data_IF_859352570860
#
_entry.id   IF_859352570860
#
_cell.length_a   1.000
_cell.length_b   1.000
_cell.length_c   1.000
_cell.angle_alpha   90.00
_cell.angle_beta   90.00
_cell.angle_gamma   90.00
#
_symmetry.space_group_name_H-M   'P 1'
#
loop_
_entity.id
_entity.type
_entity.pdbx_description
1 polymer ?
#
# COMPACT_ATOMS: atom_id res chain seq x y z
N UNK A 1 44.67 55.85 24.63
CA UNK A 1 44.74 54.52 24.86
C UNK A 1 42.75 54.44 24.69
N UNK A 2 42.93 54.18 22.89
CA UNK A 2 41.74 54.22 22.27
C UNK A 2 41.76 52.16 21.99
N UNK A 3 40.74 51.60 22.73
CA UNK A 3 40.70 50.12 22.59
C UNK A 3 39.49 49.79 21.22
N UNK A 4 39.89 49.56 20.36
CA UNK A 4 39.22 49.21 19.15
C UNK A 4 38.72 47.84 19.08
N UNK A 5 37.46 47.52 19.42
CA UNK A 5 36.48 46.23 19.53
C UNK A 5 36.27 45.70 18.42
N UNK A 6 36.85 44.89 18.10
CA UNK A 6 36.27 43.80 16.49
C UNK A 6 35.46 42.86 16.53
N UNK A 7 34.41 43.52 16.13
CA UNK A 7 32.79 42.66 16.04
C UNK A 7 33.22 41.72 15.13
N UNK A 8 33.65 40.59 15.27
CA UNK A 8 33.01 39.27 14.19
C UNK A 8 31.51 39.26 14.32
N UNK A 9 31.11 39.29 13.16
CA UNK A 9 29.77 38.86 12.59
C UNK A 9 29.92 37.62 12.05
N UNK A 10 29.47 36.41 12.60
CA UNK A 10 29.18 35.18 12.29
C UNK A 10 28.02 35.05 11.22
N UNK A 11 28.47 34.42 10.04
CA UNK A 11 27.37 34.51 8.85
C UNK A 11 27.54 32.65 9.13
N UNK A 12 25.82 32.48 10.09
CA UNK A 12 25.32 31.32 9.62
C UNK A 12 24.72 30.70 8.30
N UNK A 13 25.53 30.25 7.63
CA UNK A 13 25.12 30.01 6.31
C UNK A 13 23.99 28.41 6.72
N UNK A 14 22.88 28.64 6.83
CA UNK A 14 21.62 27.42 6.63
C UNK A 14 21.86 26.78 5.41
N UNK A 15 22.09 25.63 5.11
CA UNK A 15 21.95 24.78 4.29
C UNK A 15 21.05 24.04 4.32
N UNK A 16 19.82 25.02 4.14
CA UNK A 16 18.66 23.36 3.68
C UNK A 16 18.80 22.25 2.79
N UNK A 17 19.11 21.41 3.31
CA UNK A 17 19.09 19.99 2.77
C UNK A 17 18.13 19.63 2.79
N UNK A 18 17.71 19.61 0.91
CA UNK A 18 16.74 18.76 0.88
C UNK A 18 16.55 17.47 1.51
N UNK A 19 15.75 17.15 2.01
CA UNK A 19 15.90 15.80 2.96
C UNK A 19 14.64 15.00 1.73
N UNK A 20 14.97 14.20 1.07
CA UNK A 20 14.38 13.43 -0.14
C UNK A 20 13.78 11.82 1.11
N UNK A 21 12.31 12.47 0.93
CA UNK A 21 11.91 11.38 2.07
C UNK A 21 11.94 10.47 1.25
N UNK A 22 12.80 9.62 2.05
CA UNK A 22 12.43 7.99 1.76
C UNK A 22 11.75 7.24 1.90
N UNK A 23 10.70 6.78 1.22
CA UNK A 23 9.85 6.05 1.45
C UNK A 23 10.00 5.34 1.95
N UNK A 24 9.29 4.85 3.11
CA UNK A 24 9.26 4.20 4.03
C UNK A 24 8.89 2.32 3.90
N UNK A 25 9.88 1.58 3.14
CA UNK A 25 9.11 0.25 2.80
C UNK A 25 8.11 -0.97 3.92
N UNK A 26 7.24 -1.38 3.60
CA UNK A 26 6.77 -2.38 4.43
C UNK A 26 7.51 -3.43 4.78
N UNK A 27 8.07 -4.00 6.04
CA UNK A 27 9.27 -5.33 6.07
C UNK A 27 8.28 -6.18 5.41
N UNK A 28 8.58 -6.84 4.40
CA UNK A 28 8.51 -8.41 3.81
C UNK A 28 9.14 -9.72 4.92
N UNK A 29 8.12 -10.12 5.17
CA UNK A 29 8.42 -11.74 5.89
C UNK A 29 8.39 -13.06 5.08
N UNK A 30 8.59 -13.93 5.03
CA UNK A 30 7.80 -15.15 5.02
C UNK A 30 6.63 -14.78 5.67
N UNK A 31 6.05 -15.93 4.86
CA UNK A 31 4.24 -15.87 5.23
C UNK A 31 3.91 -16.73 6.80
N UNK A 32 3.15 -16.40 7.00
CA UNK A 32 2.79 -17.32 8.55
C UNK A 32 1.98 -18.23 8.35
N UNK A 33 1.87 -19.60 8.53
CA UNK A 33 1.39 -20.05 8.68
C UNK A 33 -0.48 -19.77 9.60
N UNK A 34 -1.35 -19.79 8.93
CA UNK A 34 -2.81 -18.98 9.77
C UNK A 34 -3.59 -20.40 9.58
N UNK A 35 -4.49 -20.12 10.95
CA UNK A 35 -5.45 -20.96 11.14
C UNK A 35 -6.42 -20.68 10.01
N UNK A 36 -7.63 -21.47 9.95
CA UNK A 36 -8.73 -20.79 8.68
C UNK A 36 -9.45 -19.78 9.01
N UNK A 37 -9.37 -18.44 8.91
CA UNK A 37 -10.29 -17.01 9.57
C UNK A 37 -11.52 -17.49 9.34
N UNK A 38 -12.30 -17.32 10.13
CA UNK A 38 -14.19 -17.44 10.20
C UNK A 38 -14.33 -15.91 8.59
N UNK A 39 -14.97 -16.60 7.61
CA UNK A 39 -15.56 -16.41 6.28
C UNK A 39 -17.24 -15.60 6.45
N UNK A 40 -16.86 -14.49 7.79
CA UNK A 40 -17.92 -13.79 7.69
C UNK A 40 -18.68 -13.04 6.65
N UNK A 41 -18.06 -12.66 5.70
CA UNK A 41 -18.43 -12.07 4.46
C UNK A 41 -19.12 -10.58 4.94
N UNK A 42 -18.83 -9.69 5.92
CA UNK A 42 -19.41 -8.84 6.60
C UNK A 42 -18.85 -7.53 6.02
N UNK A 43 -17.60 -7.32 5.11
CA UNK A 43 -17.60 -6.13 4.66
C UNK A 43 -18.23 -5.71 3.55
N UNK A 44 -18.69 -4.56 3.39
CA UNK A 44 -19.60 -3.95 2.34
C UNK A 44 -18.60 -3.92 1.48
N UNK A 45 -18.37 -4.02 0.22
CA UNK A 45 -17.43 -3.91 -1.09
C UNK A 45 -17.86 -2.55 -1.55
N UNK A 46 -19.04 -2.52 -2.02
CA UNK A 46 -19.08 -1.35 -2.54
C UNK A 46 -18.77 -0.08 -1.99
N UNK A 47 -18.40 0.20 -0.47
CA UNK A 47 -18.22 1.24 0.00
C UNK A 47 -16.88 1.01 0.87
N UNK A 48 -16.31 0.20 0.33
CA UNK A 48 -14.75 -0.67 0.94
C UNK A 48 -13.73 0.13 -0.52
N UNK A 49 -12.48 0.61 -0.52
CA UNK A 49 -11.73 0.74 -1.42
C UNK A 49 -10.48 0.68 -1.22
N UNK A 50 -9.75 0.51 -1.95
CA UNK A 50 -8.01 0.67 -2.07
C UNK A 50 -7.73 1.61 -2.96
N UNK A 51 -7.02 2.18 -2.28
CA UNK A 51 -5.85 3.64 -3.25
C UNK A 51 -4.50 2.76 -3.72
N UNK A 52 -4.29 2.92 -4.68
CA UNK A 52 -2.89 2.71 -5.12
C UNK A 52 -2.07 4.05 -5.47
N UNK A 53 -0.79 4.17 -5.77
CA UNK A 53 -0.34 4.80 -6.25
C UNK A 53 1.23 4.42 -6.68
N UNK A 54 1.68 4.29 -8.47
CA UNK A 54 2.83 3.66 -8.44
C UNK A 54 3.72 5.31 -9.40
N UNK A 55 5.34 5.50 -8.85
CA UNK A 55 5.79 6.38 -9.62
C UNK A 55 7.43 5.94 -10.37
N UNK A 56 7.37 6.63 -11.50
CA UNK A 56 8.42 6.36 -12.37
C UNK A 56 9.11 7.83 -12.29
N UNK A 57 10.51 7.86 -13.23
CA UNK A 57 11.28 9.06 -13.32
C UNK A 57 10.25 10.20 -13.74
N UNK A 58 9.76 9.67 -14.71
CA UNK A 58 8.35 10.97 -15.47
C UNK A 58 7.49 11.43 -14.84
N UNK A 59 7.04 11.02 -14.16
CA UNK A 59 5.87 11.08 -13.53
C UNK A 59 5.11 10.09 -12.43
N UNK A 60 3.78 10.10 -11.99
CA UNK A 60 3.10 9.45 -10.95
C UNK A 60 1.97 9.35 -11.56
N UNK A 61 1.22 7.59 -11.70
CA UNK A 61 -0.41 7.36 -12.00
C UNK A 61 -0.97 7.16 -10.39
N UNK A 62 -2.10 7.03 -10.07
CA UNK A 62 -2.81 6.54 -9.14
C UNK A 62 -4.20 5.85 -10.25
N UNK A 63 -4.46 5.57 -8.98
CA UNK A 63 -6.16 4.88 -9.40
C UNK A 63 -7.04 4.08 -7.54
N UNK A 64 -7.41 2.83 -8.23
CA UNK A 64 -8.80 1.94 -6.99
C UNK A 64 -8.53 1.07 -7.62
N UNK A 65 -8.70 0.42 -6.66
CA UNK A 65 -9.17 -1.46 -6.61
C UNK A 65 -9.94 -1.91 -5.49
N UNK A 66 -11.29 -2.41 -5.96
CA UNK A 66 -11.77 -2.97 -5.43
C UNK A 66 -12.13 -4.18 -4.00
N UNK A 67 -12.80 -4.42 -3.35
CA UNK A 67 -12.83 -5.75 -2.99
C UNK A 67 -13.43 -6.63 -3.44
N UNK A 68 -13.60 -7.64 -3.69
CA UNK A 68 -14.87 -9.48 -4.35
C UNK A 68 -15.53 -9.69 -2.98
N UNK A 69 -14.87 -9.74 -1.67
CA UNK A 69 -15.35 -10.39 -0.63
C UNK A 69 -14.15 -9.88 0.33
N UNK A 70 -14.89 -9.77 1.59
CA UNK A 70 -13.98 -9.58 2.82
C UNK A 70 -14.59 -9.62 4.21
N UNK A 71 -14.08 -9.88 5.37
CA UNK A 71 -14.55 -10.14 6.95
C UNK A 71 -13.84 -9.60 7.56
N UNK A 72 -14.01 -8.57 8.23
CA UNK A 72 -13.46 -8.17 9.67
C UNK A 72 -13.93 -9.05 10.93
N UNK A 73 -13.31 -9.80 11.58
CA UNK A 73 -13.28 -10.46 12.42
C UNK A 73 -12.94 -9.06 13.53
N UNK A 74 -14.13 -8.65 14.97
CA UNK A 74 -14.28 -7.72 15.75
C UNK A 74 -15.02 -8.70 16.99
N UNK A 75 -13.94 -8.24 18.45
CA UNK A 75 -14.14 -9.11 19.80
C UNK A 75 -14.41 -8.32 20.46
N UNK A 76 -15.29 -7.83 21.25
CA UNK A 76 -15.21 -6.61 22.41
C UNK A 76 -14.66 -4.96 21.59
N UNK A 77 -15.26 -4.94 20.39
CA UNK A 77 -15.29 -3.74 19.73
C UNK A 77 -13.24 -3.45 19.32
N UNK A 78 -12.48 -4.58 19.80
CA UNK A 78 -10.71 -5.04 19.27
C UNK A 78 -11.25 -5.72 17.87
N UNK A 79 -10.24 -5.23 17.09
CA UNK A 79 -9.78 -6.29 15.97
C UNK A 79 -9.05 -7.42 16.32
N UNK A 80 -9.87 -8.66 15.34
CA UNK A 80 -8.67 -9.74 16.19
C UNK A 80 -8.40 -10.28 14.99
N UNK A 81 -8.87 -10.13 13.23
CA UNK A 81 -9.21 -10.93 12.41
C UNK A 81 -9.31 -10.40 11.46
N UNK A 82 -8.92 -10.86 10.06
CA UNK A 82 -9.74 -10.64 8.60
C UNK A 82 -9.47 -11.05 7.82
N UNK A 83 -10.19 -11.29 6.59
CA UNK A 83 -9.57 -12.06 5.38
C UNK A 83 -9.93 -10.95 4.15
N UNK A 84 -9.44 -10.38 2.98
CA UNK A 84 -10.05 -9.69 2.43
C UNK A 84 -9.34 -10.07 0.75
N UNK A 85 -10.09 -10.50 -0.35
CA UNK A 85 -10.09 -10.78 -1.47
C UNK A 85 -10.02 -9.48 -2.52
N UNK A 86 -9.22 -9.33 -3.24
CA UNK A 86 -9.20 -7.76 -4.03
C UNK A 86 -9.46 -8.60 -5.00
N UNK A 87 -10.56 -7.72 -5.74
CA UNK A 87 -11.23 -7.88 -7.36
C UNK A 87 -9.86 -7.36 -8.21
N UNK A 88 -8.78 -7.96 -8.79
CA UNK A 88 -8.08 -7.15 -9.74
C UNK A 88 -8.38 -6.32 -11.10
N UNK A 89 -9.71 -7.13 -11.42
CA UNK A 89 -10.06 -6.39 -13.04
C UNK A 89 -10.88 -5.13 -12.58
N UNK A 90 -11.69 -4.92 -11.08
CA UNK A 90 -11.91 -3.84 -10.98
C UNK A 90 -10.79 -2.26 -10.51
N UNK A 91 -9.90 -2.71 -10.81
CA UNK A 91 -8.44 -1.81 -11.32
C UNK A 91 -8.96 -0.21 -11.88
N UNK A 92 -8.90 0.81 -11.81
CA UNK A 92 -9.03 1.69 -12.31
C UNK A 92 -7.57 2.97 -12.13
N UNK A 93 -7.82 3.69 -12.98
CA UNK A 93 -6.99 4.93 -13.24
C UNK A 93 -7.67 6.13 -13.16
N UNK A 94 -7.30 7.04 -12.06
CA UNK A 94 -8.25 8.38 -11.52
C UNK A 94 -7.60 9.40 -12.19
N UNK A 95 -6.21 9.70 -12.78
CA UNK A 95 -5.53 11.06 -13.42
C UNK A 95 -5.26 11.16 -14.27
N UNK A 96 -5.73 10.55 -15.32
CA UNK A 96 -5.71 10.64 -16.88
C UNK A 96 -7.13 10.08 -17.63
N UNK A 97 -6.79 10.65 -18.67
CA UNK A 97 -7.88 11.09 -20.08
C UNK A 97 -8.50 9.44 -20.07
N UNK A 98 -9.87 8.95 -20.76
CA UNK A 98 -10.11 7.88 -20.98
C UNK A 98 -9.21 6.65 -22.21
N UNK A 99 -8.51 7.72 -22.83
CA UNK A 99 -7.32 6.73 -23.96
C UNK A 99 -6.05 6.36 -22.75
N UNK A 100 -5.49 7.62 -22.24
CA UNK A 100 -4.34 7.25 -21.40
C UNK A 100 -5.01 6.29 -20.37
N UNK A 101 -6.12 6.03 -19.43
CA UNK A 101 -6.10 5.16 -18.48
C UNK A 101 -6.48 3.94 -19.14
N UNK A 102 -7.15 4.03 -20.12
CA UNK A 102 -7.16 1.97 -20.66
C UNK A 102 -5.99 1.75 -21.14
N UNK A 103 -4.72 2.98 -21.55
CA UNK A 103 -3.07 2.25 -22.09
C UNK A 103 -2.98 1.58 -20.64
N UNK A 104 -2.44 2.53 -19.54
CA UNK A 104 -1.93 2.35 -18.31
C UNK A 104 -2.86 1.00 -17.93
N UNK A 105 -4.14 1.03 -17.54
CA UNK A 105 -4.77 -0.30 -17.11
C UNK A 105 -4.66 -1.39 -17.99
N UNK A 106 -4.51 -1.64 -18.90
CA UNK A 106 -4.27 -2.57 -20.43
C UNK A 106 -2.59 -2.82 -19.88
N UNK A 107 -1.76 -1.91 -19.80
CA UNK A 107 -0.37 -2.54 -19.21
C UNK A 107 -0.27 -3.41 -17.87
N UNK A 108 -0.91 -2.50 -16.89
CA UNK A 108 -0.64 -3.15 -15.27
C UNK A 108 -1.90 -4.17 -14.92
N UNK A 109 -2.61 -4.75 -16.40
CA UNK A 109 -3.51 -5.97 -16.31
C UNK A 109 -3.02 -7.02 -17.11
N UNK A 110 -1.89 -7.08 -17.67
CA UNK A 110 -1.06 -7.59 -18.58
C UNK A 110 0.21 -8.68 -17.69
N UNK A 111 0.33 -9.90 -18.58
CA UNK A 111 1.42 -10.57 -18.25
C UNK A 111 2.46 -10.30 -17.30
N UNK A 112 3.12 -9.20 -18.15
CA UNK A 112 3.79 -8.10 -17.83
C UNK A 112 4.38 -7.37 -16.82
N UNK A 113 2.64 -7.88 -16.07
CA UNK A 113 2.38 -6.66 -14.74
C UNK A 113 1.38 -7.73 -13.50
N UNK A 114 0.74 -7.52 -13.14
CA UNK A 114 0.04 -8.38 -12.53
C UNK A 114 -0.48 -9.29 -12.97
N UNK A 115 -0.96 -10.07 -14.53
CA UNK A 115 -1.16 -10.57 -15.13
C UNK A 115 -2.85 -11.14 -14.39
N UNK A 116 -3.35 -10.41 -14.73
CA UNK A 116 -4.66 -10.78 -14.08
C UNK A 116 -5.69 -11.79 -14.93
N UNK A 117 -5.08 -12.09 -16.20
CA UNK A 117 -5.68 -13.44 -16.79
C UNK A 117 -5.51 -14.17 -15.55
N UNK A 118 -4.62 -14.62 -15.47
CA UNK A 118 -3.70 -16.04 -14.84
C UNK A 118 -3.64 -16.00 -12.82
N UNK A 119 -3.93 -14.56 -12.58
CA UNK A 119 -4.61 -13.92 -11.08
C UNK A 119 -5.34 -13.18 -11.12
N UNK A 120 -6.46 -13.26 -11.16
CA UNK A 120 -7.45 -12.34 -10.97
C UNK A 120 -8.47 -12.02 -9.72
N UNK A 121 -7.09 -12.16 -8.96
CA UNK A 121 -7.59 -11.83 -7.65
C UNK A 121 -6.24 -11.74 -6.62
N UNK A 122 -6.08 -10.61 -5.43
CA UNK A 122 -4.91 -10.61 -4.56
C UNK A 122 -5.64 -10.79 -3.08
N UNK A 123 -5.01 -11.07 -2.43
CA UNK A 123 -5.43 -11.57 -0.80
C UNK A 123 -5.02 -11.19 0.29
N UNK A 124 -4.99 -10.57 1.46
CA UNK A 124 -5.16 -10.17 2.36
C UNK A 124 -5.25 -10.95 3.50
N UNK A 125 -4.72 -11.89 4.28
CA UNK A 125 -5.38 -12.51 5.92
C UNK A 125 -4.75 -11.93 6.69
N UNK A 126 -5.16 -11.45 8.03
CA UNK A 126 -4.40 -10.79 9.32
C UNK A 126 -4.20 -12.09 10.12
N UNK A 127 -3.04 -12.21 10.96
CA UNK A 127 -2.35 -12.70 11.35
C UNK A 127 -1.94 -12.55 12.76
N UNK A 128 -2.37 -11.13 12.54
CA UNK A 128 -2.08 -10.40 14.37
C UNK A 128 -1.69 -9.30 14.16
N UNK A 129 -2.45 -8.86 15.35
CA UNK A 129 -3.06 -7.07 15.79
C UNK A 129 -2.46 -6.69 16.88
N UNK A 130 -1.24 -5.53 16.80
CA UNK A 130 -0.74 -5.16 18.05
C UNK A 130 -1.49 -3.24 18.75
N UNK A 131 -1.68 -3.17 19.20
CA UNK A 131 -1.88 -1.57 19.32
C UNK A 131 -0.45 -0.82 19.66
N UNK A 132 0.00 0.15 18.92
CA UNK A 132 1.13 0.90 19.44
C UNK A 132 0.95 2.51 19.20
N UNK A 133 1.03 3.06 20.29
CA UNK A 133 0.59 4.60 19.76
C UNK A 133 -0.71 5.35 19.50
N UNK A 134 -1.88 4.36 19.58
CA UNK A 134 -2.98 4.81 19.66
C UNK A 134 -3.45 4.04 18.81
N UNK A 135 -2.90 3.50 17.34
CA UNK A 135 -3.15 2.94 16.07
C UNK A 135 -3.10 1.42 16.44
N UNK A 136 -3.52 1.20 15.51
CA UNK A 136 -2.72 -0.54 14.83
C UNK A 136 -2.02 -0.95 14.08
N UNK A 137 -0.89 -1.91 14.67
CA UNK A 137 0.21 -2.66 13.63
C UNK A 137 -0.44 -3.93 13.08
N UNK A 138 -1.15 -3.73 11.95
CA UNK A 138 -2.01 -4.85 11.67
C UNK A 138 -0.83 -5.69 10.72
N UNK A 139 -0.55 -6.82 11.35
CA UNK A 139 -0.11 -7.82 10.19
C UNK A 139 -0.71 -9.48 9.81
N UNK A 140 -0.34 -9.26 8.55
CA UNK A 140 -1.16 -9.83 7.87
C UNK A 140 -0.32 -10.66 6.55
N UNK A 141 -0.68 -12.39 6.03
CA UNK A 141 -0.58 -12.61 4.85
C UNK A 141 -0.95 -11.87 3.38
N UNK A 142 -0.44 -10.96 2.61
CA UNK A 142 -0.51 -10.66 1.05
C UNK A 142 0.04 -11.31 0.39
N UNK A 143 -0.53 -11.97 -0.24
CA UNK A 143 -0.88 -12.88 -1.44
C UNK A 143 -0.93 -11.97 -2.94
N UNK A 144 -0.07 -11.61 -3.76
CA UNK A 144 0.35 -11.16 -5.24
C UNK A 144 0.73 -12.54 -6.22
N UNK A 145 0.02 -12.32 -7.33
CA UNK A 145 0.84 -13.51 -8.08
C UNK A 145 0.96 -14.94 -7.62
N UNK A 146 0.42 -15.17 -6.69
CA UNK A 146 0.24 -16.46 -5.89
C UNK A 146 2.15 -16.41 -4.84
N UNK A 147 2.67 -15.28 -4.70
CA UNK A 147 3.56 -14.74 -3.84
C UNK A 147 2.96 -14.20 -2.33
N UNK A 148 3.14 -15.24 -1.57
CA UNK A 148 2.63 -14.62 -0.34
C UNK A 148 3.92 -14.33 0.29
N UNK A 149 3.67 -13.03 1.08
CA UNK A 149 4.90 -12.81 2.02
C UNK A 149 3.98 -11.87 3.47
N UNK A 150 4.32 -11.85 4.11
CA UNK A 150 4.08 -11.33 5.75
C UNK A 150 4.24 -9.98 5.74
N UNK A 151 3.67 -8.91 6.08
CA UNK A 151 3.14 -7.59 5.61
C UNK A 151 2.78 -6.76 7.65
N UNK A 152 3.56 -6.13 7.94
CA UNK A 152 2.90 -4.96 9.48
C UNK A 152 2.46 -3.73 8.55
N UNK A 153 1.04 -3.64 8.42
CA UNK A 153 0.56 -2.25 7.86
C UNK A 153 0.05 -1.60 9.19
N UNK A 154 0.11 0.15 9.46
CA UNK A 154 -0.30 1.10 10.50
C UNK A 154 -1.68 1.20 9.62
N UNK A 155 -2.38 1.24 10.95
CA UNK A 155 -4.20 1.09 10.81
C UNK A 155 -5.03 1.60 11.51
N UNK A 156 -6.23 1.70 11.77
CA UNK A 156 -7.16 2.25 12.85
C UNK A 156 -8.60 1.69 12.48
N UNK A 157 -9.20 1.46 13.42
CA UNK A 157 -10.52 0.69 13.56
C UNK A 157 -11.76 1.68 14.30
N UNK A 158 -12.57 2.28 13.63
CA UNK A 158 -13.51 3.28 14.28
C UNK A 158 -15.02 2.79 13.91
N UNK A 159 -15.73 2.41 15.06
CA UNK A 159 -17.03 2.23 15.39
C UNK A 159 -18.15 3.67 15.04
N UNK A 160 -18.48 3.50 14.17
CA UNK A 160 -20.29 4.67 14.45
C UNK A 160 -21.11 4.16 14.33
N UNK A 161 -22.25 3.93 15.24
CA UNK A 161 -23.36 2.96 14.97
C UNK A 161 -23.19 1.44 14.74
N UNK A 162 -23.59 1.07 13.82
CA UNK A 162 -23.87 -0.26 13.28
C UNK A 162 -22.50 -0.95 12.58
N UNK A 163 -21.90 0.48 11.64
CA UNK A 163 -20.40 0.37 11.06
C UNK A 163 -18.95 0.51 11.79
N UNK A 164 -18.67 -0.51 11.49
CA UNK A 164 -17.08 -0.56 11.73
C UNK A 164 -16.06 -0.19 10.26
N UNK A 165 -15.47 0.76 10.55
CA UNK A 165 -14.57 1.25 9.19
C UNK A 165 -13.34 0.69 9.86
N UNK A 166 -13.03 0.13 8.89
CA UNK A 166 -10.75 -0.36 9.18
C UNK A 166 -10.21 0.39 8.21
N UNK A 167 -9.72 1.59 9.06
CA UNK A 167 -8.58 2.37 7.33
C UNK A 167 -7.22 2.42 7.96
N UNK A 168 -6.47 1.97 6.62
CA UNK A 168 -4.74 2.09 6.33
C UNK A 168 -4.40 3.21 6.65
N UNK A 169 -3.31 4.38 7.29
CA UNK A 169 -2.29 4.93 6.55
C UNK A 169 -1.68 4.76 5.04
N UNK A 170 -0.84 5.61 4.54
CA UNK A 170 -0.83 5.19 3.51
C UNK A 170 1.01 4.37 3.70
N UNK A 171 1.06 3.33 2.72
CA UNK A 171 2.16 2.14 3.52
C UNK A 171 2.66 1.91 2.03
N UNK A 172 4.16 1.55 1.70
CA UNK A 172 4.52 1.15 0.84
C UNK A 172 4.84 0.06 0.39
N UNK A 173 4.68 -0.84 -0.65
CA UNK A 173 5.03 -2.46 -0.90
C UNK A 173 5.94 -2.26 -1.70
N UNK A 174 7.29 -3.30 -1.85
CA UNK A 174 8.27 -3.52 -3.04
C UNK A 174 7.05 -4.76 -4.08
N UNK A 175 6.53 -4.08 -4.89
CA UNK A 175 6.12 -5.05 -5.99
C UNK A 175 7.30 -6.16 -6.36
N UNK A 176 8.80 -5.71 -6.70
CA UNK A 176 9.36 -7.15 -6.68
C UNK A 176 9.50 -8.49 -6.31
N UNK A 177 9.20 -7.84 -4.54
CA UNK A 177 8.86 -9.04 -3.23
C UNK A 177 7.70 -10.25 -4.18
N UNK A 178 6.70 -9.78 -4.88
CA UNK A 178 5.61 -10.48 -5.31
C UNK A 178 5.94 -10.87 -6.87
N UNK A 179 7.05 -11.33 -7.16
CA UNK A 179 7.44 -11.22 -8.58
C UNK A 179 6.95 -10.57 -9.77
N UNK A 180 6.46 -9.12 -9.79
CA UNK A 180 6.00 -7.78 -10.52
C UNK A 180 7.38 -7.34 -11.18
N UNK A 181 8.08 -7.91 -11.69
CA UNK A 181 9.58 -7.66 -12.45
C UNK A 181 9.58 -6.30 -13.31
N UNK A 182 8.52 -6.20 -13.96
CA UNK A 182 8.94 -5.71 -15.84
C UNK A 182 9.51 -4.16 -15.12
N UNK A 183 10.15 -3.65 -15.65
CA UNK A 183 11.18 -2.61 -15.49
C UNK A 183 11.81 -1.87 -14.15
N UNK A 184 11.50 -2.77 -13.91
CA UNK A 184 12.67 -2.82 -12.00
C UNK A 184 14.32 -2.79 -12.24
N UNK A 185 14.46 -1.83 -11.86
CA UNK A 185 15.87 -1.66 -11.82
C UNK A 185 16.37 -3.04 -11.08
N UNK A 186 15.92 -3.90 -10.08
CA UNK A 186 16.41 -5.28 -9.34
C UNK A 186 16.33 -6.12 -10.13
N UNK A 187 16.29 -6.24 -11.87
CA UNK A 187 15.98 -6.71 -12.42
C UNK A 187 16.49 -6.68 -13.89
N UNK A 188 16.38 -5.75 -13.56
CA UNK A 188 17.26 -4.91 -15.49
C UNK A 188 18.00 -4.20 -15.45
N UNK A 189 19.10 -4.01 -15.97
CA UNK A 189 20.03 -2.90 -16.42
C UNK A 189 19.53 -2.26 -17.52
N UNK A 190 20.64 -0.72 -17.22
CA UNK A 190 20.39 0.13 -18.51
C UNK A 190 19.29 0.83 -18.97
N UNK A 191 17.74 1.03 -18.13
CA UNK A 191 16.84 1.20 -17.86
C UNK A 191 16.88 2.69 -18.08
N UNK A 192 17.89 3.20 -17.72
CA UNK A 192 17.70 5.09 -17.55
C UNK A 192 16.82 5.45 -16.70
N UNK A 193 16.09 6.44 -17.76
CA UNK A 193 14.38 7.04 -17.17
C UNK A 193 13.08 6.21 -17.27
N UNK A 194 13.50 4.87 -17.66
CA UNK A 194 12.32 3.82 -17.99
C UNK A 194 12.16 3.07 -17.47
N UNK A 195 12.66 3.05 -15.70
CA UNK A 195 12.31 2.38 -14.59
C UNK A 195 10.99 2.69 -14.13
N UNK A 196 10.34 1.63 -13.52
CA UNK A 196 9.12 2.13 -12.99
C UNK A 196 9.69 1.78 -11.43
N UNK A 197 9.44 2.25 -10.11
CA UNK A 197 9.86 2.20 -8.75
C UNK A 197 9.25 1.00 -8.30
N UNK A 198 10.03 0.53 -7.93
CA UNK A 198 9.55 -1.11 -7.24
C UNK A 198 8.43 -0.72 -6.16
N UNK A 199 8.61 0.34 -5.13
CA UNK A 199 7.52 0.80 -3.94
C UNK A 199 6.19 1.38 -4.87
N UNK A 200 5.38 0.87 -4.20
CA UNK A 200 3.51 1.11 -4.89
C UNK A 200 3.50 1.59 -3.57
N UNK A 201 2.56 2.78 -3.30
CA UNK A 201 1.85 2.94 -2.50
C UNK A 201 0.76 2.64 -2.18
N UNK A 202 0.20 2.25 -1.20
CA UNK A 202 -1.26 1.60 -0.80
C UNK A 202 -2.18 2.47 0.24
N UNK A 203 -3.13 2.79 0.55
CA UNK A 203 -4.01 2.90 1.40
C UNK A 203 -5.44 2.10 1.44
N UNK A 204 -6.17 1.48 2.09
CA UNK A 204 -7.47 1.19 1.93
C UNK A 204 -8.21 2.22 2.87
N UNK A 205 -9.64 1.48 2.96
CA UNK A 205 -11.03 1.78 3.73
C UNK A 205 -11.71 0.93 3.34
N UNK A 206 -12.08 0.17 4.16
CA UNK A 206 -13.17 -1.49 4.21
C UNK A 206 -14.17 -0.64 5.78
N UNK A 207 -15.32 -1.12 4.84
CA UNK A 207 -16.44 -0.77 5.99
C UNK A 207 -17.30 -1.92 6.13
N UNK A 208 -17.89 -2.13 7.58
CA UNK A 208 -18.75 -3.34 7.23
C UNK A 208 -19.85 -2.94 7.01
N UNK A 209 -21.08 -4.22 6.47
CA UNK A 209 -22.23 -3.98 6.47
C UNK A 209 -22.99 -3.07 7.63
N UNK A 210 -23.89 -3.06 7.54
CA UNK A 210 -24.78 -2.28 8.28
C UNK A 210 -25.56 -3.40 9.12
#
# INVERSE_FOLDING_TARGET
>A
MRKVILSFALIASVLTACKSEKKEKVVTKEAVKVAAVADLNNADVTSSVITWKGTKPTGAHNGTIMLKKGSLNIAAGKLTGGSFVIDMPSMKNLDLDAEGSAKIIGHLTSPDFFDIAAFPTSKFVITGVAEVENKLAVTGNLTIKDVTKSITIPAMLMTEGNITTFKSEKFNVDRADFNVKYASKKFFDNLKDKFIDDMIEFSFTVKTKA
#
